data_IF_270228374603
#
_entry.id   IF_270228374603
#
_cell.length_a   1.000
_cell.length_b   1.000
_cell.length_c   1.000
_cell.angle_alpha   90.00
_cell.angle_beta   90.00
_cell.angle_gamma   90.00
#
_symmetry.space_group_name_H-M   'P 1'
#
loop_
_entity.id
_entity.type
_entity.pdbx_description
1 polymer ?
#
# COMPACT_ATOMS: atom_id res chain seq x y z
N UNK A 1 -14.34 8.98 -3.65
CA UNK A 1 -12.88 9.27 -3.99
C UNK A 1 -11.98 9.93 -3.32
N UNK A 2 -11.93 10.42 -2.42
CA UNK A 2 -10.91 10.79 -1.65
C UNK A 2 -10.55 9.64 -0.76
N UNK A 3 -11.27 8.21 -0.66
CA UNK A 3 -10.96 7.68 0.46
C UNK A 3 -9.95 6.55 -0.15
N UNK A 4 -10.74 6.27 -1.15
CA UNK A 4 -10.02 5.48 -2.38
C UNK A 4 -8.84 5.75 -2.79
N UNK A 5 -8.27 6.71 -2.91
CA UNK A 5 -7.34 7.52 -2.96
C UNK A 5 -5.93 7.33 -1.96
N UNK A 6 -6.81 7.58 -0.96
CA UNK A 6 -6.02 7.07 0.53
C UNK A 6 -5.88 6.15 0.77
N UNK A 7 -7.06 4.90 0.68
CA UNK A 7 -6.55 3.90 0.88
C UNK A 7 -5.25 3.50 -0.27
N UNK A 8 -5.36 3.47 -1.42
CA UNK A 8 -4.13 3.30 -2.64
C UNK A 8 -2.90 3.92 -2.17
N UNK A 9 -2.74 5.27 -1.63
CA UNK A 9 -1.60 5.22 -1.59
C UNK A 9 -1.19 5.06 -0.63
N UNK A 10 -1.75 4.90 0.52
CA UNK A 10 -1.37 3.55 1.89
C UNK A 10 -0.85 2.67 1.76
N UNK A 11 -1.10 1.81 1.20
CA UNK A 11 -0.73 0.62 0.22
C UNK A 11 0.72 0.69 -0.41
N UNK A 12 0.26 1.60 -1.49
CA UNK A 12 1.72 2.02 -2.05
C UNK A 12 3.08 2.67 -0.90
N UNK A 13 2.71 3.11 0.39
CA UNK A 13 3.69 3.33 1.14
C UNK A 13 4.38 2.16 1.82
N UNK A 14 3.37 1.06 2.17
CA UNK A 14 3.59 0.13 2.95
C UNK A 14 4.69 -0.59 1.90
N UNK A 15 3.96 -0.63 0.62
CA UNK A 15 5.40 -1.29 -0.54
C UNK A 15 6.65 -0.50 -0.57
N UNK A 16 6.37 0.93 -0.72
CA UNK A 16 7.62 1.36 -1.56
C UNK A 16 7.78 2.63 -0.80
N UNK A 17 7.59 2.63 0.08
CA UNK A 17 7.60 4.03 0.87
C UNK A 17 9.27 4.67 1.43
N UNK A 18 10.06 3.08 1.49
CA UNK A 18 11.46 2.84 1.66
C UNK A 18 12.48 3.41 0.83
N UNK A 19 11.88 3.45 -0.01
CA UNK A 19 12.31 3.97 -1.51
C UNK A 19 12.32 5.53 -1.79
N UNK A 20 11.57 6.11 -0.91
CA UNK A 20 11.61 7.68 -0.86
C UNK A 20 12.66 8.03 -0.29
N UNK A 21 13.01 9.57 -0.10
CA UNK A 21 14.24 10.00 0.52
C UNK A 21 13.01 10.32 1.96
N UNK A 22 13.92 10.57 3.25
CA UNK A 22 13.40 10.67 4.67
C UNK A 22 12.78 11.24 5.03
N UNK A 23 13.03 12.64 4.15
CA UNK A 23 11.85 13.48 3.89
C UNK A 23 10.47 13.37 3.60
N UNK A 24 11.11 12.82 2.15
CA UNK A 24 9.71 12.46 1.61
C UNK A 24 8.64 11.42 2.14
N UNK A 25 9.40 10.52 3.04
CA UNK A 25 8.81 9.36 3.64
C UNK A 25 8.06 10.59 5.01
N UNK A 26 8.98 11.14 5.59
CA UNK A 26 8.60 12.00 7.10
C UNK A 26 7.14 12.93 6.55
N UNK A 27 6.87 13.47 5.33
CA UNK A 27 5.92 13.87 5.00
C UNK A 27 4.27 12.99 4.82
N UNK A 28 4.62 12.54 4.10
CA UNK A 28 3.54 11.04 3.26
C UNK A 28 3.55 10.78 4.86
N UNK A 29 3.96 10.46 5.75
CA UNK A 29 3.51 9.14 7.08
C UNK A 29 2.37 10.07 7.58
N UNK A 30 3.15 11.81 8.13
CA UNK A 30 2.56 12.70 8.33
C UNK A 30 1.25 13.00 7.90
N UNK A 31 1.15 12.79 6.69
CA UNK A 31 -0.05 12.93 5.64
C UNK A 31 -1.54 12.17 6.10
N UNK A 32 -0.63 11.08 5.48
CA UNK A 32 -1.50 9.77 5.24
C UNK A 32 -1.92 8.70 6.30
N UNK A 33 -0.92 8.70 7.37
CA UNK A 33 -0.69 7.96 8.31
C UNK A 33 -1.33 8.43 9.80
N UNK A 34 -1.06 9.85 9.89
CA UNK A 34 -1.23 10.61 11.20
C UNK A 34 -2.49 11.76 11.21
N UNK A 35 -3.11 11.78 9.47
CA UNK A 35 -4.16 12.96 9.10
C UNK A 35 -3.55 14.44 9.83
N UNK A 36 -1.95 14.71 9.31
CA UNK A 36 -1.94 16.10 9.57
C UNK A 36 -1.97 16.80 8.01
N UNK A 37 -2.47 18.09 8.49
CA UNK A 37 -3.06 18.96 7.47
C UNK A 37 -1.76 19.22 7.13
N UNK A 38 -1.38 19.78 5.64
CA UNK A 38 0.02 20.68 5.03
C UNK A 38 0.53 21.84 5.95
N UNK A 39 -0.44 22.14 6.56
CA UNK A 39 -0.79 23.92 7.39
C UNK A 39 0.84 23.10 8.84
N UNK A 40 -0.17 22.09 9.11
CA UNK A 40 1.00 21.44 10.32
C UNK A 40 2.23 20.91 10.44
N UNK A 41 1.93 19.87 9.24
CA UNK A 41 3.82 19.42 8.55
C UNK A 41 3.97 20.85 8.49
N UNK A 42 4.03 21.77 7.83
CA UNK A 42 4.65 22.75 7.32
C UNK A 42 5.25 23.75 8.49
N UNK A 43 4.32 23.78 9.93
CA UNK A 43 4.65 24.29 10.70
C UNK A 43 5.79 23.90 11.51
N UNK A 44 5.36 22.39 11.85
CA UNK A 44 6.20 21.23 12.44
C UNK A 44 7.71 21.01 11.70
N UNK A 45 8.16 21.55 10.14
CA UNK A 45 9.36 21.33 9.67
C UNK A 45 9.77 22.60 9.43
N UNK A 46 8.93 23.94 9.62
CA UNK A 46 9.16 25.39 9.19
C UNK A 46 9.68 25.18 8.15
N UNK A 47 9.00 24.45 7.05
CA UNK A 47 9.04 25.30 5.77
C UNK A 47 7.50 26.01 5.49
N UNK A 48 6.78 26.01 3.87
CA UNK A 48 6.00 26.67 3.87
C UNK A 48 5.04 25.62 3.12
N UNK A 49 4.00 25.74 3.32
CA UNK A 49 2.70 24.68 2.74
C UNK A 49 3.09 24.84 1.20
N UNK A 50 3.27 25.35 0.67
CA UNK A 50 3.64 24.77 -0.78
C UNK A 50 4.59 23.82 -1.01
N UNK A 51 5.50 24.08 -0.39
CA UNK A 51 7.00 23.01 -0.20
C UNK A 51 6.35 21.68 -0.08
N UNK A 52 5.57 21.08 0.94
CA UNK A 52 4.81 20.25 1.74
C UNK A 52 3.66 19.73 0.31
N UNK A 53 3.06 20.53 -0.19
CA UNK A 53 2.69 20.25 -1.05
C UNK A 53 3.06 19.69 -2.21
N UNK A 54 4.53 20.42 -2.77
CA UNK A 54 5.29 20.14 -3.64
C UNK A 54 5.97 18.86 -3.73
N UNK A 55 6.33 18.07 -2.27
CA UNK A 55 6.99 17.57 -1.83
C UNK A 55 6.08 15.71 -1.81
N UNK A 56 4.56 15.99 -1.43
CA UNK A 56 3.91 14.58 -1.34
C UNK A 56 3.81 14.60 -2.66
N UNK A 57 3.27 15.39 -3.63
CA UNK A 57 2.71 15.44 -4.54
C UNK A 57 3.87 14.41 -5.77
N UNK A 58 5.25 14.75 -5.50
CA UNK A 58 5.94 14.37 -6.40
C UNK A 58 6.23 12.67 -5.72
N UNK A 59 5.99 13.03 -4.49
CA UNK A 59 5.82 11.12 -3.52
C UNK A 59 4.96 10.32 -4.55
N UNK A 60 3.92 11.25 -4.29
CA UNK A 60 2.87 10.74 -5.24
C UNK A 60 2.96 9.51 -6.18
N UNK A 61 3.69 10.77 -6.95
CA UNK A 61 3.97 10.31 -8.30
C UNK A 61 5.05 8.68 -8.51
N UNK A 62 6.13 9.27 -7.27
CA UNK A 62 7.12 8.28 -7.38
C UNK A 62 6.49 6.58 -7.07
N UNK A 63 5.60 6.76 -5.88
CA UNK A 63 5.18 5.77 -5.69
C UNK A 63 4.26 4.36 -6.43
N UNK A 64 3.53 5.57 -7.43
CA UNK A 64 3.18 5.00 -8.44
C UNK A 64 3.65 4.55 -9.49
N UNK A 65 4.81 5.66 -10.10
CA UNK A 65 5.57 4.78 -10.86
C UNK A 65 6.22 3.54 -10.64
N UNK A 66 6.60 3.44 -8.99
CA UNK A 66 6.99 2.35 -8.34
C UNK A 66 6.30 0.98 -9.05
N UNK A 67 5.06 1.33 -8.51
CA UNK A 67 4.38 0.36 -8.99
C UNK A 67 3.88 0.06 -10.67
N UNK A 68 3.90 0.60 -11.27
CA UNK A 68 3.74 0.77 -12.81
C UNK A 68 4.71 -0.21 -13.34
N UNK A 69 6.43 0.06 -12.54
CA UNK A 69 7.37 -1.18 -12.59
C UNK A 69 7.17 -2.03 -12.61
N UNK A 70 6.55 -2.49 -11.11
CA UNK A 70 7.16 -3.47 -10.20
C UNK A 70 5.98 -4.11 -10.27
N UNK A 71 4.82 -4.14 -10.13
CA UNK A 71 3.42 -4.41 -10.09
C UNK A 71 3.54 -5.31 -8.89
N UNK A 72 3.98 -5.14 -7.89
CA UNK A 72 3.53 -5.81 -6.27
C UNK A 72 2.62 -6.49 -6.10
N UNK A 73 1.66 -4.63 -5.85
CA UNK A 73 0.52 -4.83 -5.54
C UNK A 73 -0.67 -5.94 -6.48
N UNK A 74 -0.09 -5.31 -7.65
CA UNK A 74 -1.01 -6.35 -8.69
C UNK A 74 -0.64 -7.87 -8.45
N UNK A 75 0.39 -8.10 -8.59
CA UNK A 75 0.55 -9.62 -8.04
C UNK A 75 0.85 -10.35 -6.57
N UNK A 76 0.22 -9.47 -5.91
CA UNK A 76 -0.19 -10.01 -4.11
C UNK A 76 -2.18 -9.67 -4.51
N UNK A 77 -2.56 -9.26 -5.39
CA UNK A 77 -3.65 -9.17 -5.43
C UNK A 77 -4.19 -10.05 -6.47
N UNK A 78 -3.26 -11.14 -7.37
CA UNK A 78 -3.76 -11.90 -7.92
C UNK A 78 -3.07 -13.24 -7.19
N UNK A 79 -2.50 -13.29 -6.39
CA UNK A 79 -2.17 -14.18 -5.61
C UNK A 79 -3.13 -14.54 -4.39
N UNK A 80 -3.74 -13.46 -4.03
CA UNK A 80 -4.73 -14.09 -2.63
C UNK A 80 -5.83 -13.95 -3.80
N UNK A 81 -5.87 -13.78 -5.21
CA UNK A 81 -7.58 -14.34 -5.58
C UNK A 81 -7.22 -15.77 -5.86
N UNK A 82 -6.23 -15.99 -6.38
CA UNK A 82 -5.58 -17.80 -6.66
C UNK A 82 -5.69 -18.60 -5.26
N UNK A 83 -5.15 -18.28 -4.28
CA UNK A 83 -5.80 -19.11 -3.02
C UNK A 83 -7.06 -18.96 -2.80
N UNK A 84 -7.92 -17.61 -2.77
CA UNK A 84 -9.38 -17.80 -2.48
C UNK A 84 -9.94 -19.02 -3.44
N UNK A 85 -9.47 -19.09 -4.40
CA UNK A 85 -10.45 -19.84 -5.89
C UNK A 85 -9.52 -21.18 -5.29
N UNK A 86 -8.50 -21.73 -5.35
CA UNK A 86 -7.93 -22.77 -4.09
C UNK A 86 -8.85 -23.17 -3.11
N UNK A 87 -8.94 -22.27 -2.35
CA UNK A 87 -9.72 -22.84 -1.01
C UNK A 87 -11.12 -23.33 -1.40
N UNK A 88 -11.69 -22.85 -2.29
CA UNK A 88 -13.51 -22.74 -2.06
C UNK A 88 -13.79 -24.22 -3.51
N UNK A 89 -12.27 -24.33 -4.21
CA UNK A 89 -12.18 -25.69 -4.74
C UNK A 89 -12.10 -26.82 -3.74
N UNK A 90 -11.13 -26.49 -2.92
CA UNK A 90 -10.81 -27.53 -1.70
C UNK A 90 -12.02 -28.08 -1.16
N UNK A 91 -12.86 -26.97 -0.33
CA UNK A 91 -13.73 -27.30 0.38
C UNK A 91 -15.23 -28.07 -0.48
N UNK A 92 -15.18 -28.16 -1.82
CA UNK A 92 -16.37 -28.28 -2.47
C UNK A 92 -15.96 -30.00 -3.09
N UNK A 93 -14.43 -29.89 -3.30
CA UNK A 93 -14.46 -31.36 -3.78
C UNK A 93 -13.43 -31.91 -2.82
N UNK A 94 -12.86 -31.77 -2.10
CA UNK A 94 -11.99 -31.90 -1.09
C UNK A 94 -12.40 -32.04 0.41
N UNK A 95 -13.27 -31.69 1.03
CA UNK A 95 -13.70 -31.25 2.17
C UNK A 95 -13.20 -31.38 3.43
N UNK A 96 -12.51 -32.87 3.04
CA UNK A 96 -12.31 -33.96 4.31
C UNK A 96 -10.40 -33.85 4.62
N UNK A 97 -9.65 -33.37 3.22
CA UNK A 97 -8.47 -33.12 3.18
C UNK A 97 -7.64 -31.95 4.27
N UNK A 98 -7.23 -32.61 5.32
CA UNK A 98 -6.90 -31.30 6.28
C UNK A 98 -5.38 -30.90 5.63
N UNK A 99 -4.74 -31.93 5.10
CA UNK A 99 -3.39 -31.61 4.83
C UNK A 99 -3.52 -30.41 3.28
N UNK A 100 -4.31 -31.07 2.96
CA UNK A 100 -4.27 -29.62 1.36
C UNK A 100 -5.41 -28.34 2.13
N UNK A 101 -5.91 -28.53 2.94
CA UNK A 101 -6.40 -27.21 4.05
C UNK A 101 -5.42 -26.69 4.31
N UNK A 102 -4.38 -27.16 5.63
CA UNK A 102 -3.05 -26.84 5.76
C UNK A 102 -2.52 -26.00 4.61
N UNK A 103 -1.89 -26.97 3.65
CA UNK A 103 -1.13 -26.01 2.89
C UNK A 103 -1.29 -24.91 1.66
N UNK A 104 -2.74 -24.53 1.90
CA UNK A 104 -3.82 -23.76 1.39
C UNK A 104 -3.53 -22.17 2.18
N UNK A 105 -3.88 -22.65 3.55
CA UNK A 105 -3.86 -21.76 4.46
C UNK A 105 -1.97 -21.32 4.33
N UNK A 106 -1.11 -22.01 3.79
CA UNK A 106 0.19 -21.75 4.66
C UNK A 106 0.77 -20.83 3.37
N UNK A 107 -0.04 -20.90 2.10
CA UNK A 107 -0.42 -19.83 1.10
C UNK A 107 -0.39 -18.48 1.16
N UNK A 108 -1.21 -18.16 1.88
CA UNK A 108 -1.82 -16.39 2.57
C UNK A 108 -0.94 -16.05 3.03
#
# INVERSE_FOLDING_TARGET
MMLEKTKTMNRLLDSYGKLLTDKQLAYMLDYYEEDFSLGEIAENYSVSRQAVYDAIKKAEQLLTHYEEVVGFLELEARKQEAIKKLRSYQEENYPKDLELATLIDALG
#
